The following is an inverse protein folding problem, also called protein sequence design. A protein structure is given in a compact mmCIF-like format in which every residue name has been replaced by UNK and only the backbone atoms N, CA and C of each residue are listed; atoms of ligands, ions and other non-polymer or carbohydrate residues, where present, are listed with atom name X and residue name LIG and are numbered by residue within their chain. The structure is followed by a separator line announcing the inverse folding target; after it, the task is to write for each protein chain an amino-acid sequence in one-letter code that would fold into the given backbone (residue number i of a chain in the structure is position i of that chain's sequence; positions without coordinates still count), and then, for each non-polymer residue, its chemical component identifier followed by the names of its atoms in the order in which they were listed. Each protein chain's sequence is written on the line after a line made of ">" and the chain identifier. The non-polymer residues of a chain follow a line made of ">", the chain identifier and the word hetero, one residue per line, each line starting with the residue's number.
data_IF_985409225243
#
_entry.id   IF_985409225243
#
_cell.length_a   1.000
_cell.length_b   1.000
_cell.length_c   1.000
_cell.angle_alpha   90.00
_cell.angle_beta   90.00
_cell.angle_gamma   90.00
#
_symmetry.space_group_name_H-M   'P 1'
#
loop_
_entity.id
_entity.type
_entity.pdbx_description
1 polymer ?
#
# COMPACT_ATOMS: atom_id res chain seq x y z
N UNK A 1 20.53 -13.34 9.88
CA UNK A 1 20.00 -12.32 10.20
C UNK A 1 18.09 -12.19 10.11
N UNK A 2 17.70 -12.51 11.28
CA UNK A 2 16.35 -12.30 11.35
C UNK A 2 15.72 -10.80 10.61
N UNK A 3 15.37 -10.63 9.50
CA UNK A 3 14.45 -9.83 9.50
C UNK A 3 13.33 -9.10 10.32
N UNK A 4 13.36 -8.29 11.31
CA UNK A 4 12.69 -7.72 12.34
C UNK A 4 11.20 -8.14 11.17
N UNK A 5 10.46 -8.46 11.90
CA UNK A 5 8.80 -8.00 11.57
C UNK A 5 8.68 -6.59 11.91
N UNK A 6 8.54 -5.91 10.64
CA UNK A 6 8.08 -4.76 11.26
C UNK A 6 6.64 -5.36 11.50
N UNK A 7 6.00 -4.87 12.23
CA UNK A 7 4.38 -4.14 12.20
C UNK A 7 4.12 -3.63 11.10
N UNK A 8 2.89 -3.68 10.41
CA UNK A 8 2.46 -2.83 9.63
C UNK A 8 2.59 -1.26 9.51
N UNK A 9 2.63 -0.63 9.58
CA UNK A 9 3.10 0.56 10.13
C UNK A 9 1.07 0.98 9.11
N UNK A 10 0.45 1.63 10.38
CA UNK A 10 -0.96 1.94 10.12
C UNK A 10 -0.24 3.34 8.70
N UNK A 11 -0.67 3.03 7.30
CA UNK A 11 0.04 4.11 6.23
C UNK A 11 -1.35 4.96 5.78
N UNK A 12 -2.56 4.25 5.43
CA UNK A 12 -3.35 4.41 5.13
C UNK A 12 -4.65 4.02 6.39
N UNK A 13 -5.63 4.91 6.52
CA UNK A 13 -6.56 4.27 7.34
C UNK A 13 -7.89 3.96 6.62
N UNK A 14 -8.37 2.90 7.13
CA UNK A 14 -9.43 2.19 6.80
C UNK A 14 -9.18 0.83 6.13
N UNK A 15 -8.00 0.76 5.79
CA UNK A 15 -7.65 -0.54 5.03
C UNK A 15 -6.73 -1.51 5.82
N UNK A 16 -7.30 -3.07 5.43
CA UNK A 16 -6.68 -4.31 6.20
C UNK A 16 -5.26 -4.57 6.02
N UNK A 17 -4.66 -5.33 6.95
CA UNK A 17 -3.54 -5.34 7.20
C UNK A 17 -2.76 -5.84 5.63
N UNK A 18 -3.56 -6.46 4.96
CA UNK A 18 -3.10 -6.66 3.48
C UNK A 18 -2.82 -5.66 2.59
N UNK A 19 -3.40 -4.54 2.29
CA UNK A 19 -3.38 -3.51 2.11
C UNK A 19 -2.44 -2.39 2.62
N UNK A 20 -2.02 -2.73 3.85
CA UNK A 20 -1.05 -1.69 4.42
C UNK A 20 0.25 -2.66 4.12
N UNK A 21 -0.05 -3.38 3.41
CA UNK A 21 1.61 -4.52 3.16
C UNK A 21 1.97 -4.35 1.49
N UNK A 22 0.91 -4.10 0.75
CA UNK A 22 0.40 -3.32 -0.35
C UNK A 22 1.24 -2.30 -0.40
N UNK A 23 0.63 -1.17 0.56
CA UNK A 23 1.46 -0.16 0.36
C UNK A 23 3.12 -0.15 0.59
N UNK A 24 3.63 -0.57 1.57
CA UNK A 24 4.80 -1.14 1.68
C UNK A 24 5.77 -1.33 0.19
N UNK A 25 5.45 -2.45 -0.13
CA UNK A 25 5.11 -2.86 -2.05
C UNK A 25 5.65 -1.99 -2.86
N UNK A 26 4.55 -1.28 -2.58
CA UNK A 26 4.63 -0.55 -3.93
C UNK A 26 5.11 1.11 -4.03
N UNK A 27 5.22 1.31 -2.30
CA UNK A 27 6.44 2.58 -2.16
C UNK A 27 7.74 2.61 -2.45
N UNK A 28 8.46 1.30 -1.80
CA UNK A 28 9.37 0.45 -2.24
C UNK A 28 10.14 -0.08 -3.51
N UNK A 29 8.77 -0.11 -4.57
CA UNK A 29 9.14 -0.52 -5.71
C UNK A 29 9.29 0.84 -6.38
N UNK A 30 8.26 1.86 -5.90
CA UNK A 30 8.39 3.32 -6.77
C UNK A 30 9.89 3.71 -6.41
N UNK A 31 10.64 3.84 -5.17
CA UNK A 31 11.20 4.41 -4.82
C UNK A 31 12.42 3.90 -5.36
N UNK A 32 12.49 2.18 -5.19
CA UNK A 32 13.36 1.99 -6.26
C UNK A 32 13.65 1.93 -7.89
N UNK A 33 12.48 2.54 -8.42
CA UNK A 33 12.38 3.06 -9.94
C UNK A 33 12.64 4.55 -9.98
N UNK A 34 13.08 5.26 -9.14
CA UNK A 34 13.44 6.38 -8.83
C UNK A 34 12.09 7.19 -9.97
N UNK A 35 11.04 6.38 -10.47
CA UNK A 35 9.96 7.47 -11.24
C UNK A 35 9.31 8.52 -10.77
N UNK A 36 9.08 8.10 -9.32
CA UNK A 36 8.06 9.50 -8.56
C UNK A 36 8.81 9.86 -7.46
N UNK A 37 9.81 9.85 -7.27
CA UNK A 37 10.62 10.73 -6.07
C UNK A 37 9.85 10.70 -5.15
N UNK A 38 9.51 12.19 -4.84
CA UNK A 38 8.80 12.50 -3.41
C UNK A 38 7.77 11.63 -3.65
N UNK A 39 6.71 11.43 -4.77
CA UNK A 39 5.28 11.48 -4.75
C UNK A 39 5.31 9.89 -4.66
N UNK A 40 6.22 8.62 -4.10
CA UNK A 40 6.35 7.72 -3.95
C UNK A 40 5.44 7.16 -3.16
N UNK A 41 5.01 7.82 -1.67
CA UNK A 41 4.10 7.53 -0.71
C UNK A 41 3.03 7.73 -1.15
N UNK A 42 2.36 9.19 -2.27
CA UNK A 42 1.44 9.01 -2.15
C UNK A 42 0.65 8.53 -3.76
N UNK A 43 1.70 7.83 -4.64
CA UNK A 43 1.39 6.92 -5.34
C UNK A 43 0.63 5.68 -4.77
N UNK A 44 1.71 5.47 -4.00
CA UNK A 44 1.25 4.13 -2.89
C UNK A 44 -0.09 3.87 -2.02
N UNK A 45 -0.53 5.30 -1.58
CA UNK A 45 -1.86 5.48 -0.78
C UNK A 45 -2.83 5.27 -1.49
N UNK A 46 -2.76 6.13 -3.08
CA UNK A 46 -3.74 6.31 -4.20
C UNK A 46 -3.77 5.00 -4.64
N UNK A 47 -3.27 3.97 -5.06
CA UNK A 47 -3.34 2.81 -5.61
C UNK A 47 -4.07 1.69 -4.31
N UNK A 48 -3.69 1.64 -3.38
CA UNK A 48 -4.24 1.13 -2.28
C UNK A 48 -5.56 1.26 -2.19
N UNK A 49 -5.94 2.64 -2.16
CA UNK A 49 -7.44 3.12 -1.82
C UNK A 49 -8.27 3.07 -2.89
N UNK A 50 -7.95 2.68 -4.27
CA UNK A 50 -8.04 2.22 -5.79
C UNK A 50 -8.85 0.85 -5.22
N UNK A 51 -7.72 -0.31 -5.24
CA UNK A 51 -7.95 -1.61 -4.92
C UNK A 51 -8.46 -1.50 -3.67
N UNK A 52 -8.94 -1.15 -2.72
CA UNK A 52 -9.42 -1.29 -1.59
C UNK A 52 -10.97 -0.85 -1.39
N UNK A 53 -11.25 0.07 -2.46
CA UNK A 53 -12.50 0.63 -3.12
C UNK A 53 -12.80 -0.81 -3.36
N UNK A 54 -12.32 -1.09 -4.97
CA UNK A 54 -13.03 -1.85 -6.17
C UNK A 54 -13.28 -3.57 -5.20
N UNK A 55 -12.46 -3.66 -4.31
CA UNK A 55 -12.38 -4.92 -3.88
C UNK A 55 -13.82 -4.95 -2.88
N UNK A 56 -13.81 -3.64 -2.01
CA UNK A 56 -15.28 -3.62 -1.08
C UNK A 56 -16.11 -3.46 -2.28
N UNK A 57 -16.18 -3.30 -3.13
CA UNK A 57 -17.15 -2.48 -4.05
C UNK A 57 -17.93 -4.05 -5.19
N UNK A 58 -17.51 -4.71 -4.70
CA UNK A 58 -18.04 -6.49 -4.70
C UNK A 58 -18.96 -6.81 -4.01
N UNK A 59 -19.87 -6.43 -3.10
CA UNK A 59 -21.17 -6.83 -2.99
C UNK A 59 -22.16 -7.10 -3.29
N UNK A 60 -22.38 -7.91 -4.34
CA UNK A 60 -23.35 -8.40 -5.55
C UNK A 60 -23.05 -9.36 -6.00
N UNK A 61 -23.06 -10.33 -5.20
CA UNK A 61 -23.99 -12.30 -5.80
C UNK A 61 -24.80 -12.32 -4.73
#
# INVERSE_FOLDING_TARGET
>A
MAKEKKQPKEHVKGVGPKEQREYEHIKESAEKSGRYGDRAEEVAARTVLKHHKESHHKKGE
#
